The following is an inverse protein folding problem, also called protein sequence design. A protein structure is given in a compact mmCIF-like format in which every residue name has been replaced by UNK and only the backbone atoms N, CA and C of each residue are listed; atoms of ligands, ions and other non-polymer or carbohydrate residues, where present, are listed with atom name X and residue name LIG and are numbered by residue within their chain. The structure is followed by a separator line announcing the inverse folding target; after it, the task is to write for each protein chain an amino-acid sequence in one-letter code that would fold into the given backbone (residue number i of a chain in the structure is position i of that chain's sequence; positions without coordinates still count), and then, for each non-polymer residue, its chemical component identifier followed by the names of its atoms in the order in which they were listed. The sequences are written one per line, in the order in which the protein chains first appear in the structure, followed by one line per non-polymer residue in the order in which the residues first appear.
data_IF_372127703155
#
_entry.id   IF_372127703155
#
_cell.length_a   1.000
_cell.length_b   1.000
_cell.length_c   1.000
_cell.angle_alpha   90.00
_cell.angle_beta   90.00
_cell.angle_gamma   90.00
#
_symmetry.space_group_name_H-M   'P 1'
#
loop_
_entity.id
_entity.type
_entity.pdbx_description
1 polymer ?
#
# COMPACT_ATOMS: atom_id res chain seq x y z
N UNK A 1 16.04 0.24 22.14
CA UNK A 1 16.65 -0.08 21.24
C UNK A 1 15.54 0.75 20.52
N UNK A 2 15.64 1.67 19.22
CA UNK A 2 14.99 2.93 18.62
C UNK A 2 14.10 1.64 17.82
N UNK A 3 12.76 2.16 18.19
CA UNK A 3 11.45 1.49 16.99
C UNK A 3 11.53 2.00 15.82
N UNK A 4 11.71 1.35 14.65
CA UNK A 4 11.17 2.10 13.05
C UNK A 4 10.35 1.18 12.60
N UNK A 5 9.58 1.91 11.81
CA UNK A 5 8.71 1.76 11.59
C UNK A 5 8.46 1.63 9.60
N UNK A 6 8.29 0.97 8.96
CA UNK A 6 8.23 0.57 7.86
C UNK A 6 6.65 0.66 6.93
N UNK A 7 6.58 1.80 6.29
CA UNK A 7 5.49 2.22 5.48
C UNK A 7 5.04 1.43 4.36
N UNK A 8 4.53 0.76 3.67
CA UNK A 8 4.05 0.08 2.63
C UNK A 8 2.81 0.68 1.42
N UNK A 9 2.50 1.74 0.96
CA UNK A 9 1.20 2.08 0.30
C UNK A 9 0.49 1.52 -0.67
N UNK A 10 -0.62 1.64 -0.86
CA UNK A 10 -1.37 1.07 -1.61
C UNK A 10 -0.86 1.47 -3.06
N UNK A 11 -1.48 0.92 -4.20
CA UNK A 11 -1.63 1.15 -5.89
C UNK A 11 -1.68 0.21 -6.36
N UNK A 12 -2.61 -0.57 -6.09
CA UNK A 12 -2.99 -1.76 -6.62
C UNK A 12 -2.11 -3.11 -7.34
N UNK A 13 -1.87 -3.17 -8.44
CA UNK A 13 -0.67 -4.36 -8.86
C UNK A 13 0.63 -3.94 -8.58
N UNK A 14 1.15 -2.52 -8.70
CA UNK A 14 2.31 -2.02 -8.64
C UNK A 14 2.51 -1.82 -7.26
N UNK A 15 1.82 -1.30 -6.41
CA UNK A 15 2.11 -1.61 -4.90
C UNK A 15 2.41 -2.87 -4.06
N UNK A 16 2.17 -4.06 -5.09
CA UNK A 16 2.25 -5.59 -4.18
C UNK A 16 3.52 -5.68 -4.97
N UNK A 17 3.83 -5.28 -6.25
CA UNK A 17 5.18 -5.70 -6.82
C UNK A 17 5.96 -5.12 -5.91
N UNK A 18 6.24 -3.67 -6.05
CA UNK A 18 7.45 -2.95 -5.87
C UNK A 18 6.90 -3.15 -3.99
N UNK A 19 5.93 -3.00 -3.46
CA UNK A 19 6.16 -3.26 -1.76
C UNK A 19 7.22 -4.48 -1.36
N UNK A 20 6.33 -5.45 -1.96
CA UNK A 20 7.22 -6.59 -1.67
C UNK A 20 8.91 -6.88 -2.47
N UNK A 21 8.92 -6.08 -3.46
CA UNK A 21 10.26 -5.98 -3.74
C UNK A 21 11.45 -5.22 -2.64
N UNK A 22 10.65 -3.73 -2.68
CA UNK A 22 11.34 -2.82 -1.56
C UNK A 22 11.95 -3.38 -0.18
N UNK A 23 10.63 -4.44 0.19
CA UNK A 23 10.89 -4.59 1.76
C UNK A 23 12.15 -6.06 1.75
N UNK A 24 12.07 -6.76 0.32
CA UNK A 24 12.73 -7.50 0.33
C UNK A 24 14.17 -7.11 0.23
N UNK A 25 14.47 -6.15 -0.86
CA UNK A 25 15.74 -5.40 -0.51
C UNK A 25 15.98 -4.80 0.29
N UNK A 26 15.36 -4.12 1.68
CA UNK A 26 15.69 -3.12 2.39
C UNK A 26 16.16 -3.83 3.30
N UNK A 27 15.31 -5.68 3.34
CA UNK A 27 15.58 -6.64 4.60
C UNK A 27 17.15 -7.12 4.41
N UNK A 28 17.28 -7.91 3.11
CA UNK A 28 18.71 -8.40 2.64
C UNK A 28 20.05 -7.47 2.82
N UNK A 29 19.92 -6.51 2.52
CA UNK A 29 20.95 -5.60 2.06
C UNK A 29 21.34 -4.43 3.43
N UNK A 30 19.94 -3.67 4.16
CA UNK A 30 19.96 -2.90 4.84
C UNK A 30 20.02 -3.43 6.31
N UNK A 31 19.40 -4.19 6.65
CA UNK A 31 18.54 -4.41 7.93
C UNK A 31 19.28 -5.93 8.83
N UNK A 32 20.06 -5.32 9.98
CA UNK A 32 21.17 -6.58 10.52
C UNK A 32 20.12 -7.34 11.24
N UNK A 33 19.55 -8.33 10.90
CA UNK A 33 18.55 -8.88 12.12
C UNK A 33 19.49 -9.12 13.27
N UNK A 34 20.69 -9.12 13.48
CA UNK A 34 21.82 -9.49 14.31
C UNK A 34 21.40 -8.02 15.81
N UNK A 35 21.26 -6.76 14.95
CA UNK A 35 21.15 -5.69 16.00
C UNK A 35 19.75 -5.44 16.16
N UNK A 36 18.88 -5.58 15.32
CA UNK A 36 17.23 -5.87 15.96
C UNK A 36 16.95 -4.36 16.65
N UNK A 37 16.84 -3.47 15.77
CA UNK A 37 15.67 -2.35 16.08
C UNK A 37 14.39 -3.14 16.03
N UNK A 38 13.48 -2.89 16.54
CA UNK A 38 11.82 -3.47 16.93
C UNK A 38 11.47 -2.63 15.61
N UNK A 39 11.11 -3.73 14.75
CA UNK A 39 10.50 -3.10 13.58
C UNK A 39 8.73 -3.39 13.49
N UNK A 40 8.23 -2.33 12.83
CA UNK A 40 6.34 -2.14 12.75
C UNK A 40 6.47 -2.07 11.63
N UNK A 41 5.88 -2.64 10.65
CA UNK A 41 5.29 -2.28 9.34
C UNK A 41 3.43 -2.20 9.46
N UNK A 42 3.63 -1.33 8.94
CA UNK A 42 2.20 -0.54 8.47
C UNK A 42 1.74 -0.91 7.10
N UNK A 43 0.85 -1.44 6.91
CA UNK A 43 0.44 -1.86 5.03
C UNK A 43 -0.57 -1.13 4.64
N UNK A 44 -1.26 -0.73 3.09
CA UNK A 44 -2.31 -0.53 3.02
C UNK A 44 -2.23 -1.14 1.88
N UNK A 45 -3.94 -1.54 1.09
CA UNK A 45 -4.19 -1.95 -0.44
C UNK A 45 -3.34 -3.10 -0.95
N UNK A 46 -2.56 -2.56 -1.89
CA UNK A 46 -1.62 -3.51 -2.57
C UNK A 46 -0.64 -4.07 -1.67
N UNK A 47 -0.25 -2.87 -0.92
CA UNK A 47 1.09 -2.63 0.00
C UNK A 47 0.54 -3.94 1.28
N UNK A 48 -0.52 -4.22 1.33
CA UNK A 48 -1.09 -5.11 2.10
C UNK A 48 -0.85 -6.39 1.65
N UNK A 49 -1.31 -6.49 0.31
CA UNK A 49 -1.16 -7.98 -0.34
C UNK A 49 0.21 -8.27 -0.52
N UNK A 50 0.80 -7.46 -0.94
CA UNK A 50 2.42 -7.40 -1.17
C UNK A 50 3.60 -7.54 -0.04
N UNK A 51 3.17 -6.81 0.89
CA UNK A 51 4.01 -7.53 2.82
C UNK A 51 3.25 -8.69 3.05
N UNK A 52 2.23 -9.68 2.47
CA UNK A 52 1.41 -10.42 3.19
C UNK A 52 2.03 -11.70 2.70
N UNK A 53 2.34 -11.68 1.19
CA UNK A 53 3.28 -12.78 0.35
C UNK A 53 4.66 -12.63 1.01
N UNK A 54 5.50 -11.70 1.16
CA UNK A 54 6.71 -11.83 1.75
C UNK A 54 6.60 -12.62 2.86
N UNK A 55 5.25 -12.20 3.88
CA UNK A 55 5.88 -12.53 5.47
C UNK A 55 5.53 -14.13 5.09
N UNK A 56 4.55 -14.75 3.94
CA UNK A 56 4.24 -16.31 4.19
C UNK A 56 5.12 -17.39 3.43
N UNK A 57 5.33 -16.47 2.17
CA UNK A 57 6.00 -17.19 0.85
C UNK A 57 7.59 -16.74 0.85
N UNK A 58 7.87 -15.35 1.20
CA UNK A 58 9.18 -14.31 0.94
C UNK A 58 10.70 -15.89 1.13
N UNK A 59 10.90 -16.71 1.30
CA UNK A 59 11.76 -17.67 1.59
C UNK A 59 11.63 -18.25 0.53
N UNK A 60 11.07 -18.45 -0.07
CA UNK A 60 10.21 -19.31 -1.30
C UNK A 60 10.59 -18.69 -2.46
N UNK A 61 10.61 -16.92 -2.46
CA UNK A 61 10.42 -16.06 -3.70
C UNK A 61 12.26 -15.92 -4.24
N UNK A 62 12.05 -16.39 -5.67
CA UNK A 62 13.07 -15.31 -6.30
C UNK A 62 12.58 -14.14 -6.60
N UNK A 63 13.89 -13.21 -6.12
CA UNK A 63 13.26 -11.81 -6.85
C UNK A 63 14.29 -11.24 -7.87
N UNK A 64 13.98 -10.65 -8.82
CA UNK A 64 14.59 -9.56 -9.69
C UNK A 64 15.52 -8.62 -8.89
N UNK A 65 16.84 -8.70 -8.33
CA UNK A 65 17.88 -8.45 -7.94
C UNK A 65 18.32 -6.91 -9.06
N UNK A 66 18.90 -5.63 -8.88
CA UNK A 66 19.38 -5.11 -9.32
C UNK A 66 20.40 -5.52 -10.27
N UNK A 67 20.63 -6.05 -11.55
CA UNK A 67 21.54 -5.90 -12.21
C UNK A 67 21.72 -5.13 -13.31
N UNK A 68 23.43 -4.52 -13.17
CA UNK A 68 23.15 -3.25 -14.49
C UNK A 68 24.17 -4.06 -15.74
N UNK A 69 24.02 -5.15 -15.81
CA UNK A 69 24.52 -6.07 -16.79
C UNK A 69 23.83 -7.11 -17.41
N UNK A 70 22.51 -7.55 -17.22
CA UNK A 70 21.15 -8.01 -17.10
C UNK A 70 21.00 -7.72 -18.91
N UNK A 71 20.35 -8.74 -19.69
CA UNK A 71 20.10 -8.38 -21.10
C UNK A 71 18.74 -8.42 -20.69
N UNK A 72 18.16 -7.83 -21.52
CA UNK A 72 16.56 -7.68 -22.11
C UNK A 72 15.83 -8.81 -22.15
N UNK A 73 16.13 -9.79 -22.82
CA UNK A 73 15.93 -11.12 -23.20
C UNK A 73 15.83 -12.36 -21.36
N UNK A 74 16.53 -11.51 -20.61
CA UNK A 74 16.58 -12.18 -19.25
C UNK A 74 15.64 -11.20 -18.48
N UNK A 75 15.72 -9.83 -18.58
CA UNK A 75 14.79 -9.56 -18.00
C UNK A 75 13.34 -9.31 -18.24
N UNK A 76 13.00 -9.65 -19.37
CA UNK A 76 11.87 -10.55 -19.88
C UNK A 76 10.90 -11.77 -19.43
N UNK A 77 12.04 -12.25 -18.81
CA UNK A 77 11.66 -13.64 -18.21
C UNK A 77 11.59 -13.90 -16.97
N UNK A 78 10.57 -14.96 -16.41
CA UNK A 78 10.21 -15.04 -15.20
C UNK A 78 11.36 -15.73 -14.51
N UNK A 79 12.12 -15.08 -13.34
CA UNK A 79 12.85 -15.93 -12.84
C UNK A 79 12.71 -16.22 -12.09
N UNK A 80 13.15 -18.14 -11.98
CA UNK A 80 13.11 -19.08 -11.04
C UNK A 80 14.29 -20.11 -10.99
N UNK A 81 14.38 -19.98 -9.80
CA UNK A 81 15.18 -20.68 -9.45
C UNK A 81 15.21 -22.33 -9.12
N UNK A 82 15.83 -23.28 -9.00
CA UNK A 82 15.30 -24.44 -8.68
C UNK A 82 14.51 -24.73 -7.44
N UNK A 83 13.06 -25.29 -7.64
CA UNK A 83 12.58 -25.24 -6.11
C UNK A 83 11.54 -23.93 -6.04
N UNK A 84 12.27 -22.54 -6.38
CA UNK A 84 11.60 -21.92 -6.12
C UNK A 84 10.73 -20.93 -6.64
N UNK A 85 9.48 -19.73 -6.36
CA UNK A 85 8.86 -19.03 -7.13
C UNK A 85 9.32 -17.64 -7.61
N UNK A 86 8.63 -17.49 -8.78
CA UNK A 86 8.59 -16.15 -8.90
C UNK A 86 8.27 -15.18 -8.14
N UNK A 87 8.72 -14.13 -7.98
CA UNK A 87 8.22 -12.91 -6.72
C UNK A 87 7.09 -12.68 -7.32
N UNK A 88 6.27 -12.04 -8.66
CA UNK A 88 5.42 -11.09 -8.72
C UNK A 88 4.67 -12.61 -9.93
N UNK A 89 4.50 -13.74 -9.32
CA UNK A 89 3.60 -14.83 -10.03
C UNK A 89 2.37 -14.23 -9.47
N UNK A 90 1.99 -13.51 -8.69
CA UNK A 90 0.78 -12.50 -8.60
C UNK A 90 -0.05 -12.59 -9.79
N UNK A 91 0.74 -11.84 -10.54
CA UNK A 91 0.29 -10.87 -11.89
C UNK A 91 -0.69 -12.04 -13.13
N UNK A 92 -0.48 -13.19 -12.75
CA UNK A 92 -0.31 -14.10 -13.19
C UNK A 92 -2.17 -14.57 -13.03
N UNK A 93 -2.75 -13.79 -12.22
CA UNK A 93 -4.06 -14.81 -11.21
C UNK A 93 -5.32 -13.94 -11.78
N UNK A 94 -4.87 -12.60 -11.15
CA UNK A 94 -5.61 -11.24 -11.44
C UNK A 94 -6.40 -10.93 -12.93
N UNK A 95 -5.72 -11.57 -13.45
CA UNK A 95 -6.39 -11.38 -14.93
C UNK A 95 -7.20 -12.74 -15.27
N UNK A 96 -6.92 -13.68 -14.43
CA UNK A 96 -8.04 -15.21 -14.47
C UNK A 96 -9.16 -14.60 -14.20
N UNK A 97 -9.45 -13.56 -13.11
CA UNK A 97 -10.85 -13.30 -12.35
C UNK A 97 -11.74 -12.49 -13.52
N UNK A 98 -12.50 -13.57 -14.24
CA UNK A 98 -13.20 -12.55 -15.47
C UNK A 98 -14.34 -11.94 -14.67
N UNK A 99 -14.17 -11.64 -13.43
CA UNK A 99 -15.19 -10.61 -12.89
C UNK A 99 -14.75 -9.28 -12.42
N UNK A 100 -13.01 -9.10 -12.50
CA UNK A 100 -12.05 -8.04 -12.50
C UNK A 100 -12.34 -7.34 -14.31
N UNK A 101 -11.96 -8.04 -14.89
CA UNK A 101 -11.94 -7.63 -16.22
C UNK A 101 -13.38 -7.31 -17.32
N UNK A 102 -14.40 -7.86 -16.67
CA UNK A 102 -15.40 -7.50 -17.06
C UNK A 102 -16.39 -7.25 -16.28
N UNK A 103 -16.56 -5.90 -16.42
CA UNK A 103 -16.65 -5.03 -14.96
C UNK A 103 -18.18 -5.82 -14.00
N UNK A 104 -18.32 -5.60 -12.59
CA UNK A 104 -18.80 -5.59 -11.63
C UNK A 104 -20.36 -6.45 -12.04
N UNK A 105 -20.94 -5.36 -13.71
CA UNK A 105 -22.51 -5.79 -13.69
C UNK A 105 -22.62 -6.75 -14.51
N UNK A 106 -22.05 -8.36 -14.03
CA UNK A 106 -22.69 -9.45 -14.69
C UNK A 106 -22.58 -10.16 -13.02
N UNK A 107 -23.38 -9.69 -12.46
CA UNK A 107 -24.83 -10.23 -11.22
C UNK A 107 -23.91 -11.64 -10.19
N UNK A 108 -23.13 -11.91 -10.78
CA UNK A 108 -22.17 -13.46 -10.23
C UNK A 108 -21.48 -12.95 -9.14
N UNK A 109 -20.39 -12.02 -9.63
CA UNK A 109 -19.27 -11.57 -8.48
C UNK A 109 -19.54 -11.00 -7.95
N UNK A 110 -20.29 -10.57 -6.92
CA UNK A 110 -20.46 -9.97 -5.47
C UNK A 110 -21.32 -10.63 -4.27
N UNK A 111 -21.26 -11.62 -4.17
CA UNK A 111 -21.21 -12.31 -2.78
C UNK A 111 -20.62 -12.18 -2.07
N UNK A 112 -20.96 -11.70 -0.43
CA UNK A 112 -19.64 -11.40 0.56
C UNK A 112 -18.37 -12.22 0.79
N UNK A 113 -17.49 -11.48 0.73
CA UNK A 113 -16.12 -12.55 0.38
C UNK A 113 -15.36 -13.22 -0.20
N UNK A 114 -16.11 -12.34 -1.81
CA UNK A 114 -15.68 -12.98 -2.97
C UNK A 114 -13.84 -12.73 -3.25
N UNK A 115 -13.42 -11.14 -2.71
CA UNK A 115 -12.82 -10.77 -2.63
C UNK A 115 -11.47 -11.56 -1.91
N UNK A 116 -11.85 -11.99 -0.51
CA UNK A 116 -11.19 -12.64 -0.04
C UNK A 116 -11.02 -14.03 -0.41
N UNK A 117 -11.61 -14.55 -1.27
CA UNK A 117 -11.54 -15.73 -2.18
C UNK A 117 -10.62 -15.50 -3.52
N UNK A 118 -10.33 -14.48 -3.70
CA UNK A 118 -9.54 -13.98 -4.87
C UNK A 118 -8.08 -13.36 -4.03
N UNK A 119 -7.92 -13.35 -3.16
CA UNK A 119 -6.77 -13.45 -2.01
C UNK A 119 -5.93 -14.72 -1.78
N UNK A 120 -6.95 -15.90 -1.72
CA UNK A 120 -7.19 -17.12 -1.11
C UNK A 120 -6.11 -17.54 -2.84
N UNK A 121 -6.70 -17.41 -3.38
CA UNK A 121 -6.44 -17.96 -4.98
C UNK A 121 -4.86 -16.97 -5.06
N UNK A 122 -4.84 -16.46 -5.08
CA UNK A 122 -3.72 -15.39 -5.37
C UNK A 122 -2.44 -16.09 -4.68
N UNK A 123 -2.98 -16.45 -3.05
CA UNK A 123 -1.89 -16.97 -2.30
C UNK A 123 -1.37 -18.72 -2.55
N UNK A 124 -2.75 -19.33 -2.82
CA UNK A 124 -2.55 -20.91 -2.80
C UNK A 124 -2.02 -21.35 -4.36
N UNK A 125 -2.66 -20.50 -5.38
CA UNK A 125 -2.15 -20.80 -7.03
C UNK A 125 -0.77 -20.14 -7.25
N UNK A 126 -0.71 -18.90 -6.74
CA UNK A 126 0.57 -18.33 -7.31
C UNK A 126 1.78 -18.46 -6.37
N UNK A 127 1.21 -18.65 -5.07
CA UNK A 127 2.55 -18.78 -3.48
C UNK A 127 2.51 -20.21 -3.19
N UNK A 128 1.71 -21.25 -3.06
CA UNK A 128 1.46 -22.60 -2.62
C UNK A 128 1.28 -22.37 -1.14
N UNK A 129 0.64 -21.27 -0.51
CA UNK A 129 0.62 -21.14 0.60
C UNK A 129 -1.19 -20.89 0.54
N UNK A 130 -1.31 -21.92 1.71
CA UNK A 130 -3.26 -22.64 1.68
C UNK A 130 -3.79 -21.44 2.87
N UNK A 131 -4.56 -20.59 2.59
CA UNK A 131 -5.60 -19.25 3.95
C UNK A 131 -5.56 -19.68 5.01
N UNK A 132 -5.41 -21.38 5.53
CA UNK A 132 -5.01 -21.82 6.39
C UNK A 132 -3.33 -21.67 7.58
N UNK A 133 -2.87 -21.14 6.18
CA UNK A 133 -1.49 -21.34 6.71
C UNK A 133 -1.16 -19.81 6.43
N UNK A 134 -2.12 -18.75 6.42
CA UNK A 134 -2.00 -17.38 6.15
C UNK A 134 -1.88 -17.06 7.13
N UNK A 135 -1.18 -16.48 8.02
CA UNK A 135 -0.39 -15.72 9.53
C UNK A 135 -0.05 -14.25 9.25
N UNK A 136 0.18 -13.75 10.82
CA UNK A 136 0.62 -12.63 10.68
C UNK A 136 2.05 -12.76 10.68
N UNK A 137 3.35 -11.46 10.79
CA UNK A 137 4.62 -11.44 10.68
C UNK A 137 4.88 -12.29 12.36
N UNK A 138 5.65 -13.37 12.06
CA UNK A 138 6.63 -13.75 13.63
C UNK A 138 7.70 -13.27 14.22
N UNK A 139 8.61 -12.17 12.90
CA UNK A 139 9.26 -11.66 13.20
C UNK A 139 8.99 -10.10 13.23
N UNK A 140 8.18 -9.79 12.54
CA UNK A 140 7.85 -8.20 12.94
C UNK A 140 6.11 -7.39 13.33
N UNK A 141 6.29 -6.56 14.27
CA UNK A 141 4.48 -6.08 14.65
C UNK A 141 4.14 -5.42 13.07
N UNK A 142 3.19 -6.45 12.33
CA UNK A 142 2.43 -5.74 11.22
C UNK A 142 0.89 -5.55 11.57
N UNK A 143 0.94 -4.15 11.05
CA UNK A 143 -0.96 -3.65 10.81
C UNK A 143 -1.15 -3.68 9.60
N UNK A 144 -2.44 -3.68 8.92
CA UNK A 144 -2.97 -3.43 7.67
C UNK A 144 -4.39 -2.47 8.13
N UNK A 145 -4.14 -1.55 7.23
CA UNK A 145 -4.94 0.00 7.76
C UNK A 145 -6.04 -0.50 6.55
N UNK A 146 -7.42 -0.49 6.99
CA UNK A 146 -8.59 0.00 6.61
C UNK A 146 -9.72 0.96 6.94
N UNK A 147 -10.49 1.13 6.30
CA UNK A 147 -11.38 2.31 6.41
C UNK A 147 -12.72 1.87 6.70
N UNK A 148 -13.55 2.34 7.46
CA UNK A 148 -14.83 1.89 7.57
C UNK A 148 -15.84 3.39 7.50
N UNK A 149 -16.95 2.57 7.39
CA UNK A 149 -18.31 3.55 6.64
C UNK A 149 -19.39 3.25 7.25
N UNK A 150 -20.20 4.51 8.48
CA UNK A 150 -20.96 3.92 8.70
C UNK A 150 -22.06 3.79 8.11
N UNK A 151 -23.19 2.97 8.42
CA UNK A 151 -24.18 1.98 7.27
C UNK A 151 -25.10 3.22 6.92
N UNK A 152 -25.70 4.33 7.59
CA UNK A 152 -26.38 5.56 7.92
C UNK A 152 -26.00 6.52 6.96
N UNK A 153 -25.08 6.81 6.47
CA UNK A 153 -24.53 7.95 5.87
C UNK A 153 -24.55 7.52 4.19
N UNK A 154 -24.52 5.87 4.32
CA UNK A 154 -24.57 5.03 2.81
C UNK A 154 -26.13 5.26 2.35
N UNK A 155 -26.01 5.60 0.47
CA UNK A 155 -25.01 6.13 -0.47
C UNK A 155 -24.54 7.21 0.19
N UNK A 156 -23.13 7.66 0.06
CA UNK A 156 -22.63 8.87 0.41
C UNK A 156 -21.98 9.76 -0.92
N UNK A 157 -22.20 10.50 -0.92
CA UNK A 157 -22.17 11.62 -2.14
C UNK A 157 -20.70 12.15 -1.39
N UNK A 158 -20.08 12.82 -2.75
CA UNK A 158 -18.78 13.35 -3.14
C UNK A 158 -18.97 14.97 -3.51
N UNK A 159 -18.04 15.85 -3.07
CA UNK A 159 -18.29 17.21 -3.57
C UNK A 159 -17.37 16.90 -5.09
N UNK A 160 -17.52 18.20 -5.18
CA UNK A 160 -16.27 18.47 -6.74
C UNK A 160 -15.20 18.34 -7.20
N UNK A 161 -14.25 18.24 -5.16
CA UNK A 161 -12.83 17.85 -5.18
C UNK A 161 -13.01 16.25 -5.41
N UNK A 162 -14.25 15.51 -5.37
CA UNK A 162 -13.97 14.35 -5.09
C UNK A 162 -13.81 13.56 -3.86
N UNK A 163 -14.31 14.71 -2.51
CA UNK A 163 -14.17 14.33 -1.30
C UNK A 163 -15.37 14.38 -0.73
N UNK A 164 -15.66 13.06 0.31
CA UNK A 164 -17.13 12.49 0.64
C UNK A 164 -18.08 13.67 1.48
N UNK A 165 -18.93 13.29 1.21
CA UNK A 165 -19.75 15.28 1.76
C UNK A 165 -20.12 14.80 3.77
N UNK A 166 -19.64 13.86 4.21
CA UNK A 166 -19.80 13.42 5.39
C UNK A 166 -18.22 12.43 6.32
N UNK A 167 -17.42 12.90 5.34
CA UNK A 167 -16.33 12.12 6.04
C UNK A 167 -15.85 12.07 7.50
N UNK A 168 -15.88 13.18 7.92
CA UNK A 168 -15.66 13.49 9.51
C UNK A 168 -16.81 12.55 10.63
N UNK A 169 -17.97 12.51 9.92
CA UNK A 169 -19.50 12.26 10.22
C UNK A 169 -19.54 10.36 10.28
N UNK A 170 -18.97 9.56 8.98
CA UNK A 170 -18.81 8.77 8.81
C UNK A 170 -17.94 8.04 8.53
N UNK A 171 -16.77 8.34 7.68
CA UNK A 171 -15.75 7.58 7.21
C UNK A 171 -14.51 7.75 8.48
N UNK A 172 -14.18 6.44 8.98
CA UNK A 172 -13.24 6.16 9.84
C UNK A 172 -12.02 5.46 9.69
N UNK A 173 -10.87 6.04 9.90
CA UNK A 173 -9.56 4.91 10.08
C UNK A 173 -9.22 3.92 11.03
N UNK A 174 -9.23 2.70 10.45
CA UNK A 174 -8.97 1.72 11.90
C UNK A 174 -7.75 0.59 10.99
N UNK A 175 -7.16 0.20 12.09
CA UNK A 175 -6.10 -0.68 11.51
C UNK A 175 -6.12 -1.87 12.58
N UNK A 176 -5.54 -3.31 11.95
CA UNK A 176 -5.47 -4.38 12.81
C UNK A 176 -3.95 -4.84 12.82
N UNK A 177 -3.74 -4.91 14.19
CA UNK A 177 -2.36 -5.74 14.31
C UNK A 177 -2.80 -7.40 13.76
N UNK A 178 -1.54 -7.81 12.96
CA UNK A 178 -2.27 -8.85 12.27
C UNK A 178 -1.77 -10.18 12.63
N UNK A 179 -0.90 -10.08 13.96
CA UNK A 179 -0.36 -11.18 15.13
C UNK A 179 -1.46 -11.24 15.89
N UNK A 180 -1.85 -10.30 16.77
CA UNK A 180 -2.08 -10.44 17.59
C UNK A 180 -3.85 -10.16 17.93
N UNK A 181 -4.37 -9.71 16.43
CA UNK A 181 -5.91 -8.99 16.01
C UNK A 181 -6.75 -7.86 17.18
N UNK A 182 -5.71 -7.22 17.70
CA UNK A 182 -5.63 -5.94 18.12
C UNK A 182 -6.23 -5.36 16.75
N UNK A 183 -7.25 -4.52 17.14
CA UNK A 183 -8.20 -3.16 16.39
C UNK A 183 -7.94 -2.31 16.88
N UNK A 184 -7.34 -0.95 16.25
CA UNK A 184 -7.47 -0.03 16.81
C UNK A 184 -7.91 1.02 15.63
N UNK A 185 -8.73 1.87 16.33
CA UNK A 185 -9.56 3.17 15.32
C UNK A 185 -9.28 4.60 16.29
N UNK A 186 -9.14 5.18 15.33
CA UNK A 186 -9.05 6.94 16.18
C UNK A 186 -9.49 7.56 17.13
N UNK A 187 -11.07 7.05 17.39
CA UNK A 187 -11.23 7.53 18.94
C UNK A 187 -10.88 6.25 19.87
N UNK A 188 -10.39 4.87 19.68
CA UNK A 188 -10.23 4.21 20.80
C UNK A 188 -12.08 3.22 20.74
N UNK A 189 -13.05 3.32 19.93
CA UNK A 189 -14.25 2.84 19.73
C UNK A 189 -14.33 1.07 19.25
N UNK A 190 -14.29 0.65 20.19
CA UNK A 190 -14.54 -1.13 20.12
C UNK A 190 -14.92 -1.22 18.91
N UNK A 191 -14.35 -2.10 17.68
CA UNK A 191 -14.62 -2.93 16.77
C UNK A 191 -14.54 -4.28 16.87
N UNK A 192 -15.79 -4.41 16.35
CA UNK A 192 -16.36 -6.24 16.31
C UNK A 192 -16.60 -6.32 15.01
N UNK A 193 -16.06 -7.40 14.46
CA UNK A 193 -15.74 -7.65 13.05
C UNK A 193 -16.35 -9.44 13.01
N UNK A 194 -17.17 -9.62 12.20
CA UNK A 194 -17.78 -11.45 12.07
C UNK A 194 -16.40 -12.20 11.67
N UNK A 195 -15.47 -11.55 10.99
CA UNK A 195 -14.49 -12.62 10.67
C UNK A 195 -13.07 -11.46 10.19
N UNK A 196 -12.02 -12.11 11.02
CA UNK A 196 -11.29 -11.26 11.76
C UNK A 196 -10.04 -12.25 11.26
N UNK A 197 -9.69 -13.31 10.68
CA UNK A 197 -8.57 -13.81 10.04
C UNK A 197 -7.60 -12.61 9.15
N UNK A 198 -6.47 -13.41 9.49
CA UNK A 198 -5.14 -12.08 8.54
C UNK A 198 -6.10 -12.20 7.16
N UNK A 199 -6.46 -13.01 6.45
CA UNK A 199 -6.44 -12.99 5.24
C UNK A 199 -8.01 -12.18 4.67
N UNK A 200 -8.92 -11.80 5.64
CA UNK A 200 -10.19 -11.44 5.63
C UNK A 200 -9.77 -10.13 6.31
N UNK A 201 -8.66 -9.44 6.80
CA UNK A 201 -7.77 -8.30 7.14
C UNK A 201 -7.57 -7.55 5.70
N UNK A 202 -7.03 -8.11 4.73
CA UNK A 202 -5.82 -8.02 3.71
C UNK A 202 -7.33 -7.94 2.94
N UNK A 203 -8.40 -8.60 2.58
CA UNK A 203 -9.24 -8.52 1.89
C UNK A 203 -9.93 -6.68 2.33
N UNK A 204 -10.32 -6.54 3.81
CA UNK A 204 -10.91 -5.33 3.85
C UNK A 204 -9.71 -4.16 3.60
N UNK A 205 -8.66 -4.30 3.82
CA UNK A 205 -7.47 -3.29 3.58
C UNK A 205 -7.39 -2.70 1.74
N UNK A 206 -7.93 -4.01 1.35
CA UNK A 206 -7.81 -3.88 -0.52
C UNK A 206 -8.69 -4.12 -1.35
N UNK A 207 -10.05 -3.72 -0.18
CA UNK A 207 -11.51 -3.47 -0.70
C UNK A 207 -11.63 -2.23 -2.46
N UNK A 208 -10.91 -2.18 -3.02
CA UNK A 208 -11.16 -0.73 -3.77
C UNK A 208 -12.25 -0.55 -4.27
N UNK A 209 -12.83 -1.08 -4.82
CA UNK A 209 -14.00 -1.98 -5.45
C UNK A 209 -15.48 -1.05 -4.80
N UNK A 210 -15.17 -1.12 -3.07
CA UNK A 210 -16.64 -1.12 -2.03
C UNK A 210 -16.79 0.35 -2.70
N UNK A 211 -16.09 1.41 -2.56
CA UNK A 211 -15.99 2.94 -2.94
C UNK A 211 -17.57 3.03 -3.85
N UNK A 212 -17.68 2.35 -5.16
CA UNK A 212 -18.06 2.50 -6.01
C UNK A 212 -19.29 2.33 -5.42
N UNK A 213 -19.72 1.06 -4.81
CA UNK A 213 -21.29 0.77 -4.30
C UNK A 213 -21.48 1.75 -3.44
N UNK A 214 -20.77 2.18 -2.17
CA UNK A 214 -21.43 3.09 -1.13
C UNK A 214 -21.70 3.98 -1.81
N UNK A 215 -21.14 5.01 -3.07
CA UNK A 215 -21.31 5.87 -3.28
C UNK A 215 -22.68 6.17 -4.36
N UNK A 216 -22.97 5.26 -5.08
CA UNK A 216 -23.64 4.90 -5.84
C UNK A 216 -25.26 4.47 -5.64
N UNK A 217 -26.11 5.52 -5.54
CA UNK A 217 -27.55 4.63 -4.88
C UNK A 217 -28.16 3.72 -5.66
N UNK A 218 -27.73 3.09 -6.67
CA UNK A 218 -28.48 2.24 -7.70
C UNK A 218 -27.60 1.07 -7.45
N UNK A 219 -26.05 1.01 -6.97
CA UNK A 219 -24.94 0.14 -6.95
C UNK A 219 -25.39 -0.16 -5.52
N UNK A 220 -25.27 0.69 -4.48
CA UNK A 220 -25.90 0.05 -3.07
C UNK A 220 -27.33 -0.54 -2.81
N UNK A 221 -27.86 0.15 -3.29
CA UNK A 221 -29.50 -0.90 -3.70
C UNK A 221 -29.34 -2.54 -3.99
N UNK A 222 -28.21 -2.62 -4.47
CA UNK A 222 -28.27 -4.07 -5.44
C UNK A 222 -26.99 -4.81 -4.73
N UNK A 223 -26.12 -4.43 -4.16
CA UNK A 223 -24.78 -4.80 -4.14
C UNK A 223 -24.43 -4.48 -2.08
N UNK A 224 -25.12 -3.65 -1.58
CA UNK A 224 -24.41 -3.17 0.04
C UNK A 224 -24.11 -4.57 0.20
N UNK A 225 -25.02 -5.87 -0.11
CA UNK A 225 -24.90 -7.08 0.93
C UNK A 225 -23.51 -7.87 0.82
N UNK A 226 -22.86 -7.54 -0.86
CA UNK A 226 -21.77 -8.30 -0.66
C UNK A 226 -20.44 -7.64 0.04
N UNK A 227 -21.09 -6.04 0.87
CA UNK A 227 -19.53 -5.72 1.34
C UNK A 227 -19.45 -6.06 2.80
N UNK A 228 -18.42 -6.21 3.01
CA UNK A 228 -18.20 -6.34 4.67
C UNK A 228 -18.35 -5.77 5.54
N UNK A 229 -18.96 -6.44 7.12
CA UNK A 229 -19.66 -5.52 7.89
C UNK A 229 -18.96 -5.72 9.19
N UNK A 230 -19.05 -4.46 9.82
CA UNK A 230 -18.99 -4.98 11.93
C UNK A 230 -19.58 -3.84 12.26
N UNK A 231 -19.05 -3.94 13.46
CA UNK A 231 -20.21 -2.77 14.49
C UNK A 231 -18.96 -2.30 15.02
N UNK A 232 -18.92 -1.08 15.35
CA UNK A 232 -18.36 0.35 15.69
C UNK A 232 -18.99 0.75 16.94
N UNK A 233 -18.65 0.65 18.43
CA UNK A 233 -19.27 1.20 19.36
C UNK A 233 -20.97 1.04 19.79
N UNK A 234 -21.27 0.09 18.99
CA UNK A 234 -22.52 -0.09 18.54
C UNK A 234 -23.63 0.11 17.44
N UNK A 235 -22.74 1.00 16.62
CA UNK A 235 -23.17 1.35 14.99
C UNK A 235 -22.95 0.35 13.90
N UNK A 236 -23.42 0.24 13.15
CA UNK A 236 -23.15 -0.78 11.93
C UNK A 236 -22.49 0.25 10.84
N UNK A 237 -21.14 -0.54 10.43
CA UNK A 237 -20.15 -0.36 9.66
C UNK A 237 -20.23 -1.03 8.39
N UNK A 238 -19.58 -0.90 7.44
CA UNK A 238 -19.02 -1.20 6.01
C UNK A 238 -17.91 -1.17 6.25
N UNK A 239 -16.64 -1.93 6.12
CA UNK A 239 -15.04 -2.58 5.95
C UNK A 239 -15.32 -1.91 4.45
N UNK A 240 -13.79 -1.15 4.35
CA UNK A 240 -14.02 -0.30 2.71
C UNK A 240 -12.21 -0.73 3.00
N UNK A 241 -11.85 -0.62 1.80
CA UNK A 241 -10.18 -0.12 1.50
C UNK A 241 -9.57 1.13 2.34
N UNK A 242 -8.54 0.63 3.10
CA UNK A 242 -7.89 1.34 4.00
C UNK A 242 -7.03 2.79 3.13
N UNK A 243 -7.36 2.69 1.33
CA UNK A 243 -6.90 4.04 0.61
C UNK A 243 -7.85 4.73 0.55
N UNK A 244 -9.17 4.27 1.20
CA UNK A 244 -10.37 5.72 1.12
C UNK A 244 -9.67 6.31 2.47
N UNK A 245 -8.86 6.49 3.33
CA UNK A 245 -8.28 7.45 4.39
C UNK A 245 -7.20 7.38 4.33
N UNK A 246 -6.13 6.95 4.04
CA UNK A 246 -4.88 6.54 4.45
C UNK A 246 -4.40 5.23 2.98
N UNK A 247 -3.71 6.35 2.10
CA UNK A 247 -2.96 5.49 0.93
C UNK A 247 -1.64 5.06 1.04
N UNK A 248 -1.05 5.54 2.42
CA UNK A 248 0.51 6.06 2.80
C UNK A 248 0.64 4.78 3.59
N UNK A 249 -0.08 4.44 4.86
CA UNK A 249 0.10 3.45 5.86
C UNK A 249 1.00 4.28 6.54
N UNK A 250 1.44 5.60 6.43
CA UNK A 250 1.68 6.30 7.80
C UNK A 250 1.03 6.76 8.81
N UNK A 251 -0.22 6.51 8.66
CA UNK A 251 -0.91 6.97 10.07
C UNK A 251 -0.53 6.43 11.28
N UNK A 252 -1.15 4.66 10.72
CA UNK A 252 -1.09 3.87 12.14
C UNK A 252 0.24 4.01 13.30
N UNK A 253 1.72 3.95 12.12
CA UNK A 253 3.15 4.27 13.04
C UNK A 253 3.23 5.62 13.51
N UNK A 254 2.48 6.88 12.93
CA UNK A 254 1.84 8.09 13.76
C UNK A 254 1.50 8.16 15.11
N UNK A 255 -0.09 7.18 14.69
CA UNK A 255 -0.66 6.63 16.25
C UNK A 255 0.08 6.05 17.34
N UNK A 256 1.04 5.39 16.64
CA UNK A 256 2.18 4.23 17.93
C UNK A 256 3.31 5.33 18.14
N UNK A 257 3.68 6.64 17.66
CA UNK A 257 4.52 7.26 18.06
C UNK A 257 5.78 6.70 18.26
N UNK A 258 6.12 5.94 16.40
CA UNK A 258 7.27 5.33 16.09
C UNK A 258 8.35 6.72 16.06
N UNK A 259 9.65 6.91 16.61
CA UNK A 259 10.71 8.00 16.34
C UNK A 259 11.26 7.79 15.53
N UNK A 260 11.09 7.11 14.22
CA UNK A 260 11.89 7.13 12.98
C UNK A 260 11.11 5.69 11.38
N UNK A 261 10.81 6.82 10.57
CA UNK A 261 9.99 6.02 9.38
C UNK A 261 10.62 5.83 8.24
N UNK A 262 10.75 4.78 7.78
CA UNK A 262 10.47 3.91 6.29
C UNK A 262 9.71 4.58 5.18
N UNK A 263 9.08 4.81 4.38
CA UNK A 263 8.22 5.16 3.39
C UNK A 263 8.34 4.69 2.25
N UNK A 264 7.53 3.42 1.54
CA UNK A 264 7.89 3.55 0.26
C UNK A 264 6.53 3.73 -0.73
N UNK A 265 6.12 5.15 -0.92
CA UNK A 265 5.08 5.54 -1.44
C UNK A 265 5.00 4.61 -2.87
N UNK A 266 4.48 3.47 -3.68
CA UNK A 266 4.50 2.94 -4.40
C UNK A 266 3.15 2.93 -5.15
N UNK A 267 2.77 4.17 -5.10
CA UNK A 267 1.07 4.02 -5.42
C UNK A 267 1.36 4.13 -7.73
N UNK A 268 0.21 3.04 -7.83
CA UNK A 268 -0.31 3.25 -9.41
C UNK A 268 -0.37 4.67 -9.94
N UNK A 269 -0.84 5.44 -9.76
CA UNK A 269 -0.67 6.96 -9.91
C UNK A 269 0.98 7.55 -9.78
N UNK A 270 1.43 8.57 -11.32
CA UNK A 270 1.96 9.60 -11.01
C UNK A 270 1.77 10.61 -10.00
N UNK A 271 2.71 10.48 -9.10
CA UNK A 271 2.53 11.91 -8.18
C UNK A 271 1.76 13.18 -8.41
N UNK A 272 2.50 13.65 -9.65
CA UNK A 272 2.43 14.80 -10.92
C UNK A 272 1.24 14.78 -10.94
N UNK A 273 0.42 13.50 -11.63
CA UNK A 273 -0.68 13.63 -12.51
C UNK A 273 -1.33 13.57 -11.86
N UNK A 274 -2.21 13.63 -10.49
CA UNK A 274 -3.48 13.71 -9.80
C UNK A 274 -2.63 14.26 -8.47
N UNK A 275 -2.66 15.89 -8.15
CA UNK A 275 -3.22 15.69 -6.99
C UNK A 275 -3.12 14.87 -5.76
N UNK A 276 -2.25 14.43 -5.40
CA UNK A 276 -1.57 13.14 -4.62
C UNK A 276 -2.17 13.51 -3.38
N UNK A 277 -2.74 12.37 -3.54
CA UNK A 277 -3.90 11.56 -2.14
C UNK A 277 -2.67 12.09 -0.70
N UNK A 278 -1.44 11.57 -1.03
CA UNK A 278 -0.18 11.85 -0.65
C UNK A 278 -0.31 14.04 0.61
N UNK A 279 -0.68 14.52 -0.67
CA UNK A 279 -0.51 15.90 0.14
C UNK A 279 -1.73 15.89 0.88
N UNK A 280 -2.99 15.06 1.30
CA UNK A 280 -3.09 15.06 2.60
C UNK A 280 -2.99 14.89 3.47
N UNK A 281 -2.06 14.42 3.69
CA UNK A 281 -1.05 14.47 5.14
C UNK A 281 -0.42 15.38 5.59
N UNK A 282 -0.28 16.32 4.52
CA UNK A 282 0.43 17.98 4.74
C UNK A 282 -0.68 19.21 4.68
N UNK A 283 -1.78 18.58 4.42
CA UNK A 283 -3.14 19.80 4.31
C UNK A 283 -3.47 20.59 3.11
N UNK A 284 -2.76 19.60 2.06
CA UNK A 284 -2.81 20.53 0.60
C UNK A 284 -3.89 20.06 -0.19
N UNK A 285 -4.39 21.20 -0.22
CA UNK A 285 -6.36 20.96 -0.99
C UNK A 285 -6.00 20.74 -2.52
N UNK A 286 -5.96 19.56 -3.04
CA UNK A 286 -6.43 18.74 -4.42
C UNK A 286 -7.11 17.70 -4.72
N UNK A 287 -7.41 17.64 -5.66
CA UNK A 287 -8.53 17.23 -6.34
C UNK A 287 -8.84 15.79 -6.23
N UNK A 288 -9.06 14.72 -5.07
CA UNK A 288 -8.58 13.56 -5.22
C UNK A 288 -8.73 12.41 -6.10
N UNK A 289 -8.25 11.54 -6.96
CA UNK A 289 -8.81 10.33 -7.60
C UNK A 289 -10.38 10.29 -7.07
N UNK A 290 -10.74 9.37 -7.99
CA UNK A 290 -11.88 8.55 -7.44
C UNK A 290 -11.87 7.46 -6.63
N UNK A 291 -11.08 6.70 -5.76
CA UNK A 291 -10.83 5.91 -4.95
C UNK A 291 -10.06 6.43 -3.50
N UNK A 292 -9.43 7.02 -3.77
CA UNK A 292 -8.32 6.71 -2.43
C UNK A 292 -8.62 8.55 -1.53
N UNK A 293 -7.97 8.39 0.00
CA UNK A 293 -8.01 9.75 0.55
C UNK A 293 -9.37 10.53 0.48
N UNK A 294 -10.64 10.13 0.85
CA UNK A 294 -11.77 10.49 0.36
C UNK A 294 -12.23 11.51 1.96
N UNK A 295 -11.38 11.35 2.41
CA UNK A 295 -12.20 12.36 4.01
C UNK A 295 -11.52 13.76 3.44
N UNK A 296 -10.79 14.60 2.44
CA UNK A 296 -10.54 15.46 2.02
C UNK A 296 -9.36 16.02 2.99
N UNK A 297 -8.47 17.25 2.69
CA UNK A 297 -7.32 17.84 3.52
C UNK A 297 -7.16 18.14 4.96
N UNK A 298 -8.55 18.74 4.99
CA UNK A 298 -8.51 18.73 6.60
C UNK A 298 -8.49 17.83 7.60
N UNK A 299 -8.89 16.96 6.93
CA UNK A 299 -9.26 15.35 8.32
C UNK A 299 -7.90 14.91 8.23
N UNK A 300 -7.22 14.98 6.73
CA UNK A 300 -6.26 13.89 6.32
C UNK A 300 -4.67 14.72 7.10
N UNK A 301 -4.65 16.07 7.70
CA UNK A 301 -3.52 16.76 7.72
C UNK A 301 -2.86 16.35 8.92
N UNK A 302 -1.53 15.91 9.24
CA UNK A 302 -0.42 15.25 10.47
C UNK A 302 0.98 16.08 10.26
N UNK A 303 1.02 16.60 9.04
CA UNK A 303 2.27 17.54 8.89
C UNK A 303 2.03 18.70 8.61
N UNK A 304 2.78 19.59 8.36
CA UNK A 304 2.71 21.04 8.45
C UNK A 304 3.38 21.06 6.50
N UNK A 305 2.10 21.89 5.89
CA UNK A 305 2.22 22.05 4.75
C UNK A 305 3.10 22.76 4.36
N UNK A 306 3.58 23.54 4.97
CA UNK A 306 5.09 24.57 5.02
C UNK A 306 6.34 23.36 4.32
N UNK A 307 6.07 22.32 4.34
CA UNK A 307 7.02 21.44 3.91
C UNK A 307 6.63 20.81 2.35
N UNK A 308 5.45 20.93 2.07
CA UNK A 308 5.12 19.63 1.18
C UNK A 308 6.20 20.08 -0.42
N UNK A 309 6.06 21.35 -0.59
CA UNK A 309 6.30 21.77 -2.23
C UNK A 309 7.97 21.31 -1.85
N UNK A 310 8.74 21.03 -1.33
CA UNK A 310 10.74 20.40 -1.19
C UNK A 310 10.33 18.91 -0.96
N UNK A 311 9.12 18.39 -0.47
CA UNK A 311 8.84 17.07 -0.28
C UNK A 311 8.73 16.74 -1.60
N UNK A 312 7.58 17.02 -2.34
CA UNK A 312 6.78 17.18 -3.86
C UNK A 312 8.35 16.99 -4.67
N UNK A 313 8.96 17.59 -4.49
CA UNK A 313 10.10 18.38 -5.50
C UNK A 313 10.56 16.78 -5.24
N UNK A 314 11.35 16.80 -4.14
CA UNK A 314 12.63 15.53 -3.71
C UNK A 314 12.02 14.08 -4.03
N UNK A 315 10.28 13.73 -4.12
CA UNK A 315 9.82 12.76 -4.44
C UNK A 315 9.75 12.46 -5.86
N UNK A 316 9.49 13.71 -6.99
CA UNK A 316 9.29 13.63 -8.38
C UNK A 316 10.47 13.86 -9.06
N UNK A 317 11.16 14.17 -8.45
CA UNK A 317 13.36 14.28 -9.05
C UNK A 317 13.56 13.34 -9.45
N UNK A 318 13.61 12.72 -10.92
CA UNK A 318 14.09 11.31 -11.59
C UNK A 318 15.73 10.89 -10.96
N UNK A 319 16.24 11.88 -10.28
CA UNK A 319 18.10 11.46 -9.80
C UNK A 319 17.74 11.77 -8.16
N UNK A 320 16.66 11.85 -7.74
CA UNK A 320 16.70 11.80 -5.83
C UNK A 320 15.93 10.81 -5.40
N UNK A 321 14.57 11.05 -5.95
CA UNK A 321 13.10 9.82 -5.69
C UNK A 321 13.04 9.94 -4.58
N UNK A 322 13.40 10.31 -3.45
CA UNK A 322 12.95 10.28 -1.71
C UNK A 322 13.09 11.76 -1.30
N UNK A 323 12.56 11.73 -0.05
CA UNK A 323 12.40 12.89 0.48
C UNK A 323 12.54 12.37 2.23
N UNK A 324 13.75 13.06 2.75
CA UNK A 324 14.15 12.74 3.86
C UNK A 324 13.99 13.50 5.08
N UNK A 325 13.28 13.76 5.83
CA UNK A 325 12.74 15.12 6.57
C UNK A 325 13.36 14.55 8.16
N UNK A 326 13.92 15.55 9.13
CA UNK A 326 14.54 15.18 10.19
C UNK A 326 13.65 16.24 10.79
N UNK A 327 13.38 15.49 12.58
CA UNK A 327 12.68 16.74 13.49
C UNK A 327 11.39 17.19 13.29
N UNK A 328 10.78 16.27 12.58
CA UNK A 328 9.60 16.48 11.55
C UNK A 328 8.25 16.75 12.99
N UNK A 329 7.72 17.90 13.13
CA UNK A 329 6.02 18.27 13.88
C UNK A 329 5.17 17.58 13.04
N UNK A 330 4.77 16.18 14.28
CA UNK A 330 3.71 15.99 14.11
C UNK A 330 2.50 16.32 14.47
N UNK A 331 1.83 17.16 13.83
CA UNK A 331 0.31 17.62 14.12
C UNK A 331 -0.67 16.83 15.22
N UNK A 332 -1.54 17.26 16.00
CA UNK A 332 -2.52 16.85 16.59
C UNK A 332 -3.91 16.27 15.61
N UNK A 333 -4.23 14.89 15.44
CA UNK A 333 -5.49 14.67 14.45
C UNK A 333 -6.29 13.63 15.38
N UNK A 334 -7.46 14.55 15.60
CA UNK A 334 -8.02 13.56 16.31
C UNK A 334 -9.34 12.72 15.93
N UNK A 335 -9.21 13.19 14.45
CA UNK A 335 -9.82 12.57 13.11
C UNK A 335 -9.21 10.96 12.93
N UNK A 336 -8.21 11.05 12.97
CA UNK A 336 -6.77 9.84 12.62
C UNK A 336 -6.47 9.46 13.71
N UNK A 337 -6.68 9.66 14.97
CA UNK A 337 -6.34 9.58 16.07
C UNK A 337 -4.96 9.82 16.48
N UNK A 338 -4.13 10.70 16.17
CA UNK A 338 -2.61 11.27 15.73
C UNK A 338 -2.40 11.86 16.99
N UNK A 339 -1.28 12.02 18.07
CA UNK A 339 -1.31 12.94 18.82
C UNK A 339 -0.06 13.04 18.62
N UNK A 340 -0.02 14.43 18.97
CA UNK A 340 1.27 15.43 18.18
C UNK A 340 2.57 15.11 19.08
N UNK A 341 3.57 14.71 18.34
CA UNK A 341 4.84 15.09 18.82
C UNK A 341 6.22 15.02 17.83
N UNK A 342 7.67 15.44 18.01
CA UNK A 342 8.16 15.44 17.49
C UNK A 342 9.04 14.02 16.70
N UNK A 343 8.59 13.78 15.36
CA UNK A 343 9.38 12.68 14.91
C UNK A 343 10.60 13.08 14.18
N UNK A 344 11.35 11.95 14.99
CA UNK A 344 13.03 12.44 14.62
C UNK A 344 13.43 11.79 13.11
N UNK A 345 12.76 11.01 12.74
CA UNK A 345 13.70 10.83 10.96
C UNK A 345 11.86 10.18 10.10
N UNK A 346 12.15 10.61 8.71
CA UNK A 346 11.02 10.28 8.18
C UNK A 346 12.07 10.19 6.60
N UNK A 347 11.50 9.19 6.18
CA UNK A 347 12.33 9.18 4.41
C UNK A 347 11.96 8.62 3.92
N UNK A 348 10.74 8.96 2.82
CA UNK A 348 10.08 8.46 1.84
C UNK A 348 10.71 8.04 0.30
N UNK A 349 10.07 6.95 -0.05
CA UNK A 349 10.59 6.70 -1.27
C UNK A 349 9.41 6.64 -2.15
N UNK A 350 10.01 6.99 -3.67
CA UNK A 350 8.81 7.61 -4.79
C UNK A 350 9.08 6.29 -6.23
N UNK A 351 8.15 5.79 -6.33
CA UNK A 351 8.27 4.53 -7.58
C UNK A 351 8.14 5.45 -9.16
N UNK A 352 8.57 7.25 -8.83
CA UNK A 352 8.44 7.76 -10.32
C UNK A 352 9.25 7.28 -11.23
N UNK A 353 9.42 7.82 -12.95
CA UNK A 353 10.26 7.66 -13.78
C UNK A 353 11.51 7.77 -13.17
N UNK A 354 12.64 7.27 -13.36
CA UNK A 354 13.95 7.69 -13.52
C UNK A 354 14.97 7.18 -14.64
N UNK A 355 15.43 8.52 -14.88
CA UNK A 355 16.24 8.47 -16.20
C UNK A 355 17.64 7.78 -15.69
N UNK A 356 17.76 8.11 -14.22
CA UNK A 356 19.75 7.63 -14.17
C UNK A 356 19.05 6.08 -13.86
N UNK A 357 18.41 4.86 -13.40
CA UNK A 357 17.71 3.92 -12.99
C UNK A 357 18.12 3.07 -14.54
N UNK A 358 17.53 3.93 -15.31
CA UNK A 358 17.13 3.61 -17.05
C UNK A 358 18.67 3.45 -17.56
N UNK A 359 19.16 4.35 -17.27
CA UNK A 359 20.96 4.86 -17.71
C UNK A 359 22.14 4.15 -17.26
N UNK A 360 21.68 3.76 -15.79
CA UNK A 360 22.19 2.77 -15.05
C UNK A 360 23.00 1.13 -15.70
N UNK A 361 22.27 0.82 -16.79
CA UNK A 361 21.79 -0.66 -16.98
C UNK A 361 23.11 -0.40 -18.36
N UNK A 362 23.75 -1.48 -18.62
CA UNK A 362 24.84 -1.33 -19.96
C UNK A 362 24.00 -1.46 -21.02
N UNK A 363 23.15 -1.62 -21.01
CA UNK A 363 22.36 -1.98 -22.81
C UNK A 363 20.93 -1.02 -21.94
N UNK A 364 21.25 0.36 -21.43
CA UNK A 364 20.03 0.88 -21.13
C UNK A 364 18.67 2.00 -22.97
N UNK A 365 19.62 1.91 -23.18
CA UNK A 365 18.40 1.36 -25.12
C UNK A 365 17.42 0.72 -25.02
N UNK A 366 18.11 -0.42 -25.23
CA UNK A 366 16.90 -2.02 -25.44
C UNK A 366 16.12 -1.76 -24.59
N UNK A 367 16.55 -1.74 -23.32
CA UNK A 367 15.87 -1.55 -21.83
C UNK A 367 14.34 -1.09 -22.15
N UNK A 368 14.92 0.61 -21.95
CA UNK A 368 13.84 1.62 -22.58
C UNK A 368 13.09 1.32 -23.37
N UNK A 369 13.10 0.92 -24.58
CA UNK A 369 12.37 0.77 -25.46
C UNK A 369 11.42 -0.55 -25.11
N UNK A 370 11.64 -1.37 -24.41
CA UNK A 370 11.02 -2.73 -23.82
C UNK A 370 9.90 -2.24 -22.87
N UNK A 371 10.02 -1.43 -22.44
CA UNK A 371 9.11 -1.02 -21.27
C UNK A 371 7.65 -0.88 -22.08
N UNK A 372 6.22 -0.91 -20.97
CA UNK A 372 4.77 -0.44 -21.29
C UNK A 372 5.01 0.90 -21.39
N UNK A 373 3.63 1.73 -21.87
CA UNK A 373 3.67 3.17 -22.51
C UNK A 373 3.45 3.44 -20.63
N UNK A 374 2.93 2.52 -19.80
CA UNK A 374 1.82 3.26 -18.68
C UNK A 374 3.25 3.34 -17.60
N UNK A 375 4.81 2.57 -17.72
CA UNK A 375 5.49 2.43 -16.67
C UNK A 375 5.82 4.14 -16.27
N UNK A 376 6.50 3.83 -14.87
CA UNK A 376 6.19 3.23 -13.87
C UNK A 376 4.92 2.58 -13.36
N UNK A 377 4.23 3.53 -13.68
CA UNK A 377 2.58 3.87 -13.18
C UNK A 377 1.57 3.03 -14.07
N UNK A 378 0.55 3.78 -13.75
CA UNK A 378 -1.03 3.51 -14.50
C UNK A 378 -1.00 2.05 -15.06
N UNK A 379 -0.50 1.07 -14.36
CA UNK A 379 -0.57 -0.04 -15.30
C UNK A 379 -2.14 -0.53 -14.48
N UNK A 380 -3.06 -1.23 -15.32
CA UNK A 380 -4.09 -1.69 -15.28
C UNK A 380 -4.38 -3.23 -14.17
N UNK A 381 -5.02 -3.69 -14.16
CA UNK A 381 -5.01 -5.04 -13.55
C UNK A 381 -3.75 -5.99 -13.43
N UNK A 382 -3.11 -5.83 -14.86
CA UNK A 382 -2.09 -6.64 -15.04
C UNK A 382 -0.85 -5.81 -15.43
N UNK A 383 0.48 -6.07 -14.49
CA UNK A 383 1.90 -5.74 -14.94
C UNK A 383 2.56 -7.16 -16.18
N UNK A 384 2.74 -6.80 -17.16
CA UNK A 384 4.14 -7.26 -17.70
C UNK A 384 5.36 -7.85 -17.09
N UNK A 385 5.87 -8.88 -17.38
CA UNK A 385 6.58 -10.00 -17.12
C UNK A 385 8.16 -8.89 -16.99
N UNK A 386 8.42 -8.53 -17.87
CA UNK A 386 9.49 -7.35 -17.74
C UNK A 386 9.18 -6.12 -17.40
N UNK A 387 7.85 -5.56 -16.95
CA UNK A 387 8.19 -4.04 -16.28
C UNK A 387 7.74 -4.90 -14.37
N UNK A 388 7.14 -5.82 -14.20
CA UNK A 388 7.34 -6.42 -13.31
C UNK A 388 8.74 -6.37 -12.69
N UNK A 389 9.75 -6.89 -13.50
CA UNK A 389 11.13 -7.44 -13.00
C UNK A 389 12.03 -5.95 -13.39
N UNK A 390 11.47 -5.27 -13.79
CA UNK A 390 12.25 -3.79 -13.83
C UNK A 390 11.73 -3.15 -12.69
N UNK A 391 10.15 -3.24 -12.24
CA UNK A 391 9.94 -2.50 -10.94
C UNK A 391 10.58 -3.03 -9.53
N UNK A 392 10.72 -4.08 -9.61
CA UNK A 392 11.65 -5.30 -8.54
C UNK A 392 13.21 -4.67 -8.56
N UNK A 393 13.53 -4.34 -9.59
CA UNK A 393 15.45 -4.13 -9.90
C UNK A 393 15.10 -2.85 -9.63
N UNK A 394 14.55 -1.72 -9.99
CA UNK A 394 14.27 -0.38 -9.51
C UNK A 394 13.86 -0.19 -7.55
N UNK A 395 13.12 -0.59 -7.32
CA UNK A 395 13.19 -0.91 -5.83
C UNK A 395 14.29 -1.61 -4.92
N UNK A 396 14.79 -2.07 -5.66
CA UNK A 396 16.34 -3.03 -5.32
C UNK A 396 17.43 -1.67 -5.69
N UNK A 397 17.79 -0.50 -6.27
CA UNK A 397 18.16 -0.42 -6.83
C UNK A 397 18.00 1.32 -6.36
N UNK A 398 16.70 1.54 -5.75
CA UNK A 398 16.97 2.65 -4.81
C UNK A 398 17.19 2.21 -3.62
N UNK A 399 17.01 1.37 -2.86
CA UNK A 399 17.63 0.69 -1.34
C UNK A 399 19.01 0.52 -1.76
N UNK A 400 19.88 0.27 -2.38
CA UNK A 400 21.06 0.42 -2.74
C UNK A 400 21.93 2.08 -2.91
N UNK A 401 21.00 2.32 -3.66
CA UNK A 401 21.66 4.29 -3.58
C UNK A 401 21.32 4.82 -2.45
N UNK A 402 20.78 4.57 -1.72
CA UNK A 402 20.40 5.42 -0.16
C UNK A 402 21.26 4.26 0.89
N UNK A 403 21.52 2.94 0.91
CA UNK A 403 22.01 1.93 1.50
C UNK A 403 22.46 2.03 3.10
N UNK A 404 23.42 3.70 3.03
CA UNK A 404 24.22 4.25 3.70
C UNK A 404 23.43 5.17 5.16
N UNK A 405 22.54 5.72 3.92
CA UNK A 405 21.65 6.20 5.29
C UNK A 405 20.70 5.66 5.10
N UNK A 406 19.86 4.93 5.06
CA UNK A 406 18.76 3.40 5.54
C UNK A 406 19.55 2.95 6.93
N UNK A 407 20.71 2.64 6.68
CA UNK A 407 21.41 1.73 7.56
C UNK A 407 21.81 2.76 8.95
N UNK A 408 22.11 4.17 8.69
CA UNK A 408 22.16 4.98 9.89
C UNK A 408 20.68 5.34 10.68
N UNK A 409 19.42 5.26 9.76
CA UNK A 409 18.02 5.19 10.31
C UNK A 409 17.93 4.17 10.82
N UNK A 410 18.49 2.72 10.25
CA UNK A 410 18.11 1.34 11.33
C UNK A 410 18.45 0.90 12.37
N UNK A 411 19.61 1.69 12.36
CA UNK A 411 20.85 1.81 13.79
C UNK A 411 20.47 2.37 15.29
#
# INVERSE_FOLDING_TARGET
MSTVGIAMSGGGITGIVAGLSAFNSLITRVYDATSKPDLVVSTVSGGTIGFGIHSNAGDKLTYQMYDSGISYDDANSEVVAEGEIWYANVVNYLNWAPFLTEGADKLGAMQSGWWTDVIDLMFWEGYSVHDYDIAGSDDFEWHANFALLEKDVCPISRNDDGVMKKAEEGLIYASMDMSSGEKVTANNATLEIKHDTVLDVMSYSSSFWTASIVEDKTQYFFFKGSISTGTLGGDDVYLNDGGIVDTTGIVTLLQKKVPKIVAFYNNNDPLESLSSIFAYLFGVEVTTDTMNSLEGWELGQVFDGGVYEEVLANLTDPTIMRAHLTGVQVMDNDYLGVGSYVLEEIMIFSNEYSEEFLDSFDNSEDLKNGLDENWPNNFPVSIPTFDCNMIAMKADWLVMKWEEELAALLA
#
